data_IF_678171541407
#
_entry.id   IF_678171541407
#
_cell.length_a   1.000
_cell.length_b   1.000
_cell.length_c   1.000
_cell.angle_alpha   90.00
_cell.angle_beta   90.00
_cell.angle_gamma   90.00
#
_symmetry.space_group_name_H-M   'P 1'
#
loop_
_entity.id
_entity.type
_entity.pdbx_description
1 polymer ?
#
# COMPACT_ATOMS: atom_id res chain seq x y z
N UNK A 1 19.01 -8.65 47.17
CA UNK A 1 18.17 -7.62 46.74
C UNK A 1 17.83 -7.57 45.74
N UNK A 2 16.53 -8.22 44.79
CA UNK A 2 16.40 -8.19 43.27
C UNK A 2 17.54 -7.66 41.98
N UNK A 3 18.14 -8.61 41.34
CA UNK A 3 18.51 -8.31 40.14
C UNK A 3 16.73 -8.92 39.26
N UNK A 4 17.10 -7.97 38.32
CA UNK A 4 15.66 -8.24 37.25
C UNK A 4 15.95 -7.75 36.00
N UNK A 5 16.70 -8.69 35.40
CA UNK A 5 16.85 -8.44 34.13
C UNK A 5 15.15 -8.73 33.18
N UNK A 6 14.74 -7.52 32.62
CA UNK A 6 13.75 -7.68 31.39
C UNK A 6 14.31 -6.51 30.29
N UNK A 7 15.17 -6.92 29.50
CA UNK A 7 14.92 -5.83 28.15
C UNK A 7 14.97 -7.03 27.51
N UNK A 8 13.92 -7.55 27.22
CA UNK A 8 13.40 -8.12 26.29
C UNK A 8 11.91 -8.63 25.81
N UNK A 9 11.46 -8.17 24.49
CA UNK A 9 10.38 -8.59 23.72
C UNK A 9 9.03 -6.89 23.84
N UNK A 10 9.54 -6.14 22.38
CA UNK A 10 8.28 -5.88 21.71
C UNK A 10 8.42 -5.45 20.44
N UNK A 11 9.54 -6.48 19.84
CA UNK A 11 9.92 -6.32 18.52
C UNK A 11 8.93 -6.97 17.36
N UNK A 12 7.59 -6.40 17.54
CA UNK A 12 6.76 -7.43 16.24
C UNK A 12 5.34 -6.35 15.72
N UNK A 13 5.51 -4.79 15.43
CA UNK A 13 4.63 -4.48 15.15
C UNK A 13 4.80 -3.29 13.71
N UNK A 14 6.33 -3.76 13.02
CA UNK A 14 6.93 -3.20 12.14
C UNK A 14 6.00 -3.23 10.37
N UNK A 15 5.67 -5.15 10.28
CA UNK A 15 4.83 -5.06 8.89
C UNK A 15 4.15 -5.06 8.10
N UNK A 16 2.95 -3.97 8.67
CA UNK A 16 2.20 -3.50 8.37
C UNK A 16 2.81 -2.20 7.35
N UNK A 17 3.42 -1.65 7.92
CA UNK A 17 3.67 0.25 7.34
C UNK A 17 4.81 -0.12 6.02
N UNK A 18 5.76 -1.04 5.80
CA UNK A 18 6.03 -1.08 5.01
C UNK A 18 5.23 -1.69 3.41
N UNK A 19 4.47 -2.23 3.76
CA UNK A 19 3.45 -2.84 2.09
C UNK A 19 2.70 -1.53 1.86
N UNK A 20 2.40 -0.59 2.61
CA UNK A 20 1.69 0.72 2.03
C UNK A 20 2.34 1.65 1.35
N UNK A 21 3.72 1.62 1.64
CA UNK A 21 4.58 2.74 1.74
C UNK A 21 5.05 2.36 0.16
N UNK A 22 5.58 1.10 0.07
CA UNK A 22 6.18 0.42 -1.31
C UNK A 22 4.83 0.58 -2.53
N UNK A 23 3.50 0.45 -1.92
CA UNK A 23 2.69 1.27 -2.92
C UNK A 23 2.40 2.62 -3.63
N UNK A 24 2.42 3.36 -2.31
CA UNK A 24 3.19 5.39 -2.54
C UNK A 24 4.12 5.09 -3.22
N UNK A 25 5.15 4.58 -3.13
CA UNK A 25 6.66 4.65 -4.00
C UNK A 25 6.45 4.52 -5.35
N UNK A 26 5.69 3.21 -5.75
CA UNK A 26 6.09 3.12 -6.90
C UNK A 26 4.13 3.37 -7.83
N UNK A 27 3.58 4.40 -7.35
CA UNK A 27 2.67 5.14 -8.05
C UNK A 27 3.12 6.13 -8.50
N UNK A 28 3.73 6.61 -7.70
CA UNK A 28 4.39 7.76 -7.95
C UNK A 28 6.06 7.94 -8.73
N UNK A 29 6.48 6.57 -8.77
CA UNK A 29 7.25 6.17 -9.84
C UNK A 29 6.59 6.28 -11.10
N UNK A 30 5.47 5.60 -11.03
CA UNK A 30 4.74 5.67 -12.42
C UNK A 30 4.52 7.01 -12.98
N UNK A 31 3.99 7.47 -12.02
CA UNK A 31 3.00 9.20 -12.55
C UNK A 31 4.56 9.75 -12.80
N UNK A 32 5.82 9.34 -12.47
CA UNK A 32 7.10 10.65 -12.99
C UNK A 32 7.62 10.10 -14.12
N UNK A 33 7.10 8.78 -14.59
CA UNK A 33 7.44 8.38 -15.48
C UNK A 33 6.36 8.68 -16.90
N UNK A 34 5.12 8.81 -16.56
CA UNK A 34 4.19 9.02 -17.15
C UNK A 34 4.38 10.83 -17.86
N UNK A 35 5.15 11.31 -16.73
CA UNK A 35 4.97 13.02 -16.76
C UNK A 35 6.32 13.46 -17.16
N UNK A 36 7.29 12.82 -17.92
CA UNK A 36 8.62 12.66 -18.61
C UNK A 36 8.74 14.13 -19.54
N UNK A 37 7.88 13.90 -19.99
CA UNK A 37 7.94 15.10 -20.90
C UNK A 37 7.16 16.24 -20.64
N UNK A 38 6.64 16.52 -18.78
CA UNK A 38 5.64 17.59 -18.68
C UNK A 38 6.42 18.70 -18.00
N UNK A 39 6.47 19.51 -17.76
CA UNK A 39 7.42 21.15 -17.19
C UNK A 39 6.58 22.10 -16.47
N UNK A 40 6.95 22.27 -15.61
CA UNK A 40 6.37 23.71 -15.04
C UNK A 40 4.97 23.09 -14.20
N UNK A 41 3.51 23.95 -14.33
CA UNK A 41 2.96 23.89 -13.78
C UNK A 41 1.81 22.33 -14.25
N UNK A 42 1.82 22.32 -15.86
CA UNK A 42 1.58 20.89 -16.30
C UNK A 42 2.11 19.65 -15.99
N UNK A 43 3.24 19.60 -15.40
CA UNK A 43 4.32 18.48 -14.76
C UNK A 43 2.73 18.17 -13.32
N UNK A 44 2.86 19.60 -12.34
CA UNK A 44 1.84 19.74 -10.89
C UNK A 44 0.89 19.13 -11.25
N UNK A 45 0.09 19.57 -11.95
CA UNK A 45 -1.42 19.33 -12.55
C UNK A 45 -1.62 17.70 -12.84
N UNK A 46 -1.26 17.32 -14.04
CA UNK A 46 -0.65 16.11 -14.30
C UNK A 46 -0.57 14.90 -13.26
N UNK A 47 0.82 15.36 -12.56
CA UNK A 47 0.63 14.57 -11.22
C UNK A 47 -0.36 14.23 -10.28
N UNK A 48 -0.69 15.28 -10.07
CA UNK A 48 -2.00 15.81 -8.68
C UNK A 48 -3.24 14.56 -9.05
N UNK A 49 -3.24 14.72 -10.52
CA UNK A 49 -4.65 14.14 -11.55
C UNK A 49 -3.82 12.74 -11.29
N UNK A 50 -2.41 12.17 -11.61
CA UNK A 50 -2.40 10.88 -11.87
C UNK A 50 -2.26 10.28 -10.58
N UNK A 51 -1.80 10.97 -9.55
CA UNK A 51 -1.65 10.30 -7.98
C UNK A 51 -2.77 9.87 -7.79
N UNK A 52 -4.11 11.06 -7.98
CA UNK A 52 -5.51 10.83 -7.56
C UNK A 52 -6.14 9.77 -8.12
N UNK A 53 -6.06 9.38 -9.32
CA UNK A 53 -6.82 8.75 -10.50
C UNK A 53 -6.14 6.99 -9.71
N UNK A 54 -4.75 7.14 -9.97
CA UNK A 54 -4.09 5.70 -9.30
C UNK A 54 -4.33 5.10 -7.87
N UNK A 55 -4.41 6.25 -7.09
CA UNK A 55 -5.03 6.04 -5.43
C UNK A 55 -6.24 5.27 -5.57
N UNK A 56 -7.73 6.17 -6.01
CA UNK A 56 -9.10 5.65 -6.58
C UNK A 56 -9.04 4.81 -7.33
N UNK A 57 -8.34 3.97 -8.78
CA UNK A 57 -7.97 2.77 -8.83
C UNK A 57 -7.79 1.49 -7.66
N UNK A 58 -6.33 1.54 -6.72
CA UNK A 58 -6.01 0.87 -5.89
C UNK A 58 -7.48 0.69 -4.94
N UNK A 59 -8.09 1.83 -4.46
CA UNK A 59 -9.29 1.64 -2.97
C UNK A 59 -10.66 0.84 -3.82
N UNK A 60 -10.65 1.28 -5.07
CA UNK A 60 -12.07 0.10 -5.94
C UNK A 60 -10.99 -1.17 -6.12
N UNK A 61 -9.90 -1.42 -6.33
CA UNK A 61 -9.31 -2.75 -6.04
C UNK A 61 -9.69 -3.24 -5.07
N UNK A 62 -9.17 -2.59 -3.82
CA UNK A 62 -9.44 -2.98 -2.56
C UNK A 62 -11.13 -3.94 -2.26
N UNK A 63 -11.40 -2.59 -2.30
CA UNK A 63 -13.37 -2.60 -2.46
C UNK A 63 -13.31 -4.11 -2.41
N UNK A 64 -13.37 -4.53 -4.35
CA UNK A 64 -13.73 -5.75 -5.08
C UNK A 64 -12.84 -6.56 -4.07
N UNK A 65 -11.57 -6.83 -3.96
CA UNK A 65 -11.31 -7.64 -3.53
C UNK A 65 -11.90 -8.15 -1.86
N UNK A 66 -12.15 -7.04 -1.03
CA UNK A 66 -12.81 -7.68 0.19
C UNK A 66 -13.92 -7.91 -0.05
N UNK A 67 -14.86 -7.56 -0.71
CA UNK A 67 -16.36 -8.22 -1.78
C UNK A 67 -16.16 -9.25 -1.89
N UNK A 68 -15.14 -9.90 -2.69
CA UNK A 68 -14.42 -11.63 -3.03
C UNK A 68 -14.22 -11.87 -1.80
N UNK A 69 -14.06 -11.27 -0.75
CA UNK A 69 -13.14 -12.28 0.81
C UNK A 69 -14.01 -12.68 1.47
N UNK A 70 -15.63 -12.12 1.48
CA UNK A 70 -16.68 -12.45 2.31
C UNK A 70 -16.63 -13.67 3.08
N UNK A 71 -16.18 -14.74 2.24
CA UNK A 71 -16.77 -16.10 2.58
C UNK A 71 -15.31 -16.57 3.56
N UNK A 72 -14.39 -16.11 3.22
CA UNK A 72 -12.74 -16.23 3.73
C UNK A 72 -12.33 -15.57 5.08
N UNK A 73 -11.59 -16.54 5.64
CA UNK A 73 -11.48 -16.02 7.00
C UNK A 73 -9.70 -16.58 7.69
N UNK A 74 -9.16 -15.92 8.48
CA UNK A 74 -7.71 -16.34 8.67
C UNK A 74 -7.11 -16.41 7.94
N UNK A 75 -6.07 -16.95 7.77
CA UNK A 75 -4.71 -16.88 6.40
C UNK A 75 -5.70 -17.03 5.00
N UNK A 76 -6.90 -17.85 4.32
CA UNK A 76 -7.12 -18.05 3.31
C UNK A 76 -7.51 -16.72 3.34
N UNK A 77 -7.99 -15.94 3.98
CA UNK A 77 -8.26 -14.41 3.52
C UNK A 77 -7.31 -13.60 3.39
N UNK A 78 -5.93 -13.52 4.12
CA UNK A 78 -4.92 -13.15 3.65
C UNK A 78 -4.19 -13.11 2.46
N UNK A 79 -4.09 -14.66 2.38
CA UNK A 79 -3.21 -15.07 1.37
C UNK A 79 -4.14 -14.44 -0.16
N UNK A 80 -5.13 -14.71 -0.15
CA UNK A 80 -6.55 -14.62 -1.26
C UNK A 80 -6.08 -12.70 -1.58
N UNK A 81 -6.62 -11.95 -0.10
CA UNK A 81 -6.15 -10.40 -0.28
C UNK A 81 -4.60 -10.02 -1.14
N UNK A 82 -4.08 -11.15 -0.79
CA UNK A 82 -2.44 -10.69 -1.07
C UNK A 82 -2.66 -11.25 -3.26
N UNK A 83 -2.97 -11.79 -3.30
CA UNK A 83 -3.27 -12.51 -4.82
C UNK A 83 -3.93 -11.33 -5.54
N UNK A 84 -5.10 -10.83 -4.82
CA UNK A 84 -6.04 -9.99 -5.38
C UNK A 84 -5.72 -8.66 -5.87
N UNK A 85 -4.94 -7.70 -4.48
CA UNK A 85 -3.83 -7.06 -4.31
C UNK A 85 -2.66 -7.11 -5.14
N UNK A 86 -2.09 -8.13 -5.63
CA UNK A 86 -0.57 -7.87 -6.52
C UNK A 86 -1.09 -7.75 -7.88
N UNK A 87 -3.07 -8.06 -8.24
CA UNK A 87 -3.10 -8.08 -9.68
C UNK A 87 -3.41 -7.22 -10.27
#
# INVERSE_FOLDING_TARGET
MLALAMLGAFVAVASQVFAAENAQQERMKACNAEAADKKGDERSKFMSSCLSTKKLAQQEKMKSCNAKAVDKKGDDRKQFMNECLKS
#
